data_IF_921076107411
#
_entry.id   IF_921076107411
#
_cell.length_a   1.000
_cell.length_b   1.000
_cell.length_c   1.000
_cell.angle_alpha   90.00
_cell.angle_beta   90.00
_cell.angle_gamma   90.00
#
_symmetry.space_group_name_H-M   'P 1'
#
loop_
_entity.id
_entity.type
_entity.pdbx_description
1 polymer ?
#
# COMPACT_ATOMS: atom_id res chain seq x y z
N UNK A 1 -12.93 -9.85 -7.43
CA UNK A 1 -11.77 -8.54 -7.75
C UNK A 1 -10.67 -9.14 -6.85
N UNK A 2 -9.69 -8.86 -8.10
CA UNK A 2 -8.03 -8.68 -6.98
C UNK A 2 -7.38 -8.03 -7.31
N UNK A 3 -6.60 -6.90 -6.53
CA UNK A 3 -5.60 -6.21 -6.39
C UNK A 3 -4.07 -7.17 -6.42
N UNK A 4 -3.19 -6.69 -6.68
CA UNK A 4 -1.97 -6.49 -6.01
C UNK A 4 -1.25 -5.33 -5.87
N UNK A 5 -1.21 -5.55 -4.27
CA UNK A 5 -0.58 -3.92 -3.73
C UNK A 5 1.15 -4.40 -4.20
N UNK A 6 1.98 -2.73 -4.43
CA UNK A 6 3.00 -3.25 -4.53
C UNK A 6 3.83 -2.99 -3.38
N UNK A 7 2.86 -2.42 -2.12
CA UNK A 7 3.19 -1.92 -0.91
C UNK A 7 2.38 -2.10 0.19
N UNK A 8 2.71 -2.89 1.51
CA UNK A 8 1.97 -3.24 2.26
C UNK A 8 2.45 -3.27 3.68
N UNK A 9 1.73 -2.04 4.51
CA UNK A 9 2.32 -1.37 5.44
C UNK A 9 0.83 -1.74 7.10
N UNK A 10 1.11 -2.67 7.68
CA UNK A 10 0.53 -2.89 9.27
C UNK A 10 0.96 -1.23 9.89
N UNK A 11 0.34 -0.19 10.19
CA UNK A 11 0.19 0.74 11.11
C UNK A 11 -0.25 0.10 12.27
N UNK A 12 0.21 1.23 13.38
CA UNK A 12 0.08 0.93 14.76
C UNK A 12 -0.61 2.33 15.13
N UNK A 13 -1.72 2.37 15.61
CA UNK A 13 -2.02 3.74 16.36
C UNK A 13 -1.22 4.14 17.61
N UNK A 14 -0.95 3.26 18.22
CA UNK A 14 -0.23 3.27 19.34
C UNK A 14 0.95 3.48 19.29
N UNK A 15 1.61 4.34 18.53
CA UNK A 15 2.85 4.71 18.03
C UNK A 15 4.06 3.79 18.16
N UNK A 16 3.56 2.39 18.02
CA UNK A 16 4.46 1.36 17.57
C UNK A 16 5.09 1.59 16.46
N UNK A 17 6.34 1.29 15.82
CA UNK A 17 6.87 1.51 14.79
C UNK A 17 5.79 0.51 13.55
N UNK A 18 5.74 0.92 12.09
CA UNK A 18 5.04 0.50 11.28
C UNK A 18 5.61 -0.58 10.80
N UNK A 19 5.16 -1.78 10.32
CA UNK A 19 5.75 -3.12 9.75
C UNK A 19 5.11 -3.40 8.76
N UNK A 20 5.74 -3.64 7.52
CA UNK A 20 6.28 -3.89 6.11
C UNK A 20 5.82 -5.29 6.30
N UNK A 21 4.76 -5.93 5.33
CA UNK A 21 3.96 -6.76 5.12
C UNK A 21 4.11 -7.26 3.86
N UNK A 22 4.10 -8.63 3.81
CA UNK A 22 4.84 -9.19 2.48
C UNK A 22 3.49 -10.55 2.23
N UNK A 23 3.25 -10.35 0.94
CA UNK A 23 2.56 -11.87 0.50
C UNK A 23 1.10 -11.14 0.71
N UNK A 24 0.31 -10.01 0.41
CA UNK A 24 -0.96 -9.83 0.69
C UNK A 24 -1.37 -9.23 -0.80
N UNK A 25 -2.70 -10.29 -1.04
CA UNK A 25 -3.65 -9.46 -1.99
C UNK A 25 -4.67 -9.27 -1.63
N UNK A 26 -4.92 -8.34 -1.84
CA UNK A 26 -6.83 -7.77 -1.78
C UNK A 26 -7.84 -8.46 -2.30
N UNK A 27 -8.65 -9.30 -1.84
CA UNK A 27 -9.52 -10.16 -2.85
C UNK A 27 -11.14 -9.53 -2.21
N UNK A 28 -12.29 -9.94 -2.45
CA UNK A 28 -13.89 -9.73 -2.07
C UNK A 28 -14.46 -9.22 -3.18
N UNK A 29 -15.42 -8.60 -2.89
CA UNK A 29 -16.62 -8.18 -4.16
C UNK A 29 -16.24 -6.77 -3.90
N UNK A 30 -16.42 -6.08 -5.18
CA UNK A 30 -15.82 -4.50 -5.64
C UNK A 30 -17.34 -3.98 -4.77
N UNK A 31 -18.02 -4.09 -4.57
CA UNK A 31 -19.62 -3.06 -4.23
C UNK A 31 -19.09 -3.72 -2.38
N UNK A 32 -19.01 -4.68 -1.81
CA UNK A 32 -18.84 -4.89 -0.51
C UNK A 32 -17.76 -3.72 -0.16
N UNK A 33 -16.58 -4.05 -0.69
CA UNK A 33 -15.65 -2.91 0.00
C UNK A 33 -16.10 -1.32 -0.40
N UNK A 34 -16.50 -0.95 -1.60
CA UNK A 34 -16.89 0.07 -1.27
C UNK A 34 -17.87 0.70 -0.48
N UNK A 35 -19.06 -0.13 -0.07
CA UNK A 35 -20.13 0.08 1.16
C UNK A 35 -19.52 0.43 2.44
N UNK A 36 -18.08 0.24 2.84
CA UNK A 36 -17.39 0.27 3.67
C UNK A 36 -16.43 1.37 3.77
N UNK A 37 -16.55 2.43 3.47
CA UNK A 37 -15.96 3.42 3.01
C UNK A 37 -16.24 4.30 4.10
N UNK A 38 -15.03 4.75 5.16
CA UNK A 38 -15.43 5.39 6.62
C UNK A 38 -15.21 6.94 6.00
N UNK A 39 -13.57 7.27 5.72
CA UNK A 39 -13.48 8.44 5.09
C UNK A 39 -12.98 8.19 3.93
N UNK A 40 -12.85 10.14 3.34
CA UNK A 40 -12.11 10.19 2.12
C UNK A 40 -10.98 11.08 2.28
N UNK A 41 -9.77 11.42 2.01
CA UNK A 41 -9.24 12.45 1.64
C UNK A 41 -9.43 13.66 1.06
N UNK A 42 -9.26 14.76 1.26
CA UNK A 42 -9.52 16.28 0.31
C UNK A 42 -8.87 16.10 -1.16
N UNK A 43 -7.58 15.39 -0.20
CA UNK A 43 -6.49 15.29 -1.63
C UNK A 43 -6.91 14.32 -2.69
N UNK A 44 -6.94 14.48 -4.06
CA UNK A 44 -7.19 13.51 -4.93
C UNK A 44 -5.95 13.36 -5.84
N UNK A 45 -5.53 11.96 -6.01
CA UNK A 45 -4.31 11.92 -6.74
C UNK A 45 -4.89 11.17 -8.12
N UNK A 46 -4.20 11.01 -9.28
CA UNK A 46 -4.60 10.28 -10.83
C UNK A 46 -3.66 9.30 -10.78
N UNK A 47 -3.99 8.36 -10.90
CA UNK A 47 -2.88 7.19 -11.39
C UNK A 47 -3.29 7.17 -13.47
N UNK A 48 -2.20 6.82 -14.08
CA UNK A 48 -2.45 6.63 -15.81
C UNK A 48 -1.76 4.93 -15.48
N UNK A 49 -2.59 4.31 -16.20
CA UNK A 49 -2.07 2.85 -17.00
C UNK A 49 -2.92 2.51 -18.42
N UNK A 50 -2.94 1.16 -17.69
CA UNK A 50 -3.48 0.54 -19.04
C UNK A 50 -4.59 -0.91 -18.64
N UNK A 51 -5.90 -0.43 -19.40
CA UNK A 51 -6.63 -1.22 -18.98
C UNK A 51 -7.09 -2.33 -20.47
N UNK A 52 -7.15 -3.59 -19.89
CA UNK A 52 -7.05 -4.92 -20.47
C UNK A 52 -8.49 -5.58 -20.74
N UNK A 53 -8.83 -6.12 -21.75
CA UNK A 53 -10.00 -7.00 -21.84
C UNK A 53 -9.77 -7.86 -23.33
N UNK A 54 -10.76 -8.72 -23.40
CA UNK A 54 -10.47 -9.47 -24.65
C UNK A 54 -10.02 -8.90 -25.80
N UNK A 55 -10.75 -7.91 -25.87
CA UNK A 55 -10.71 -7.09 -27.06
C UNK A 55 -9.44 -6.27 -27.45
N UNK A 56 -8.54 -6.44 -26.51
CA UNK A 56 -7.03 -5.60 -26.67
C UNK A 56 -7.11 -4.58 -25.45
N UNK A 57 -6.06 -3.80 -25.59
CA UNK A 57 -5.11 -2.70 -24.37
C UNK A 57 -5.73 -1.15 -25.02
N UNK A 58 -6.55 -0.47 -23.27
CA UNK A 58 -6.11 1.17 -23.96
C UNK A 58 -5.83 1.85 -22.64
N UNK A 59 -5.22 2.73 -23.21
CA UNK A 59 -4.48 3.52 -22.04
C UNK A 59 -6.04 4.39 -21.14
N UNK A 60 -5.89 3.94 -19.68
CA UNK A 60 -7.06 4.72 -18.96
C UNK A 60 -6.29 5.91 -17.61
N UNK A 61 -6.74 6.34 -17.13
CA UNK A 61 -6.74 7.25 -15.79
C UNK A 61 -7.43 7.18 -14.73
N UNK A 62 -7.26 6.85 -13.87
CA UNK A 62 -8.31 6.73 -12.34
C UNK A 62 -8.12 7.76 -12.02
N UNK A 63 -8.79 8.68 -11.02
CA UNK A 63 -8.78 9.10 -9.80
C UNK A 63 -9.29 9.03 -8.55
N UNK A 64 -8.30 9.11 -7.54
CA UNK A 64 -8.84 8.70 -6.58
C UNK A 64 -8.41 9.75 -5.31
N UNK A 65 -8.94 10.10 -4.30
CA UNK A 65 -8.04 10.44 -2.89
C UNK A 65 -7.99 9.55 -1.84
N UNK A 66 -6.95 9.05 -0.63
CA UNK A 66 -7.09 8.33 -0.29
C UNK A 66 -8.22 8.10 0.69
N UNK A 67 -8.14 6.52 0.97
CA UNK A 67 -9.42 6.12 1.65
C UNK A 67 -9.05 5.32 2.60
N UNK A 68 -10.22 5.75 3.69
CA UNK A 68 -9.89 4.48 4.96
C UNK A 68 -11.23 3.37 5.15
N UNK A 69 -10.94 2.65 4.76
CA UNK A 69 -12.18 1.50 4.78
C UNK A 69 -11.89 0.67 5.91
N UNK A 70 -13.29 0.50 6.66
CA UNK A 70 -13.63 -0.23 7.68
C UNK A 70 -13.01 -1.60 8.13
N UNK A 71 -13.01 -2.15 6.36
CA UNK A 71 -12.95 -3.69 6.45
C UNK A 71 -12.60 -3.91 5.55
N UNK A 72 -11.13 -4.55 4.79
CA UNK A 72 -10.93 -5.01 3.50
C UNK A 72 -10.56 -6.61 3.35
N UNK A 73 -10.99 -7.28 3.02
CA UNK A 73 -10.89 -8.95 2.45
C UNK A 73 -9.09 -8.96 1.98
N UNK A 74 -8.33 -9.63 2.96
CA UNK A 74 -6.73 -10.15 1.98
C UNK A 74 -6.88 -11.66 2.35
N UNK A 75 -6.05 -11.90 0.77
CA UNK A 75 -5.45 -13.19 0.80
C UNK A 75 -4.28 -13.56 0.71
N UNK A 76 -4.28 -14.59 1.43
CA UNK A 76 -2.03 -14.91 1.32
C UNK A 76 -1.67 -14.82 0.05
N UNK A 77 -0.44 -14.17 -0.24
CA UNK A 77 0.09 -14.87 -1.20
C UNK A 77 0.71 -16.11 -1.58
N UNK A 78 0.77 -16.80 -2.62
CA UNK A 78 1.78 -18.37 -2.37
C UNK A 78 3.03 -17.97 -2.11
N UNK A 79 3.70 -18.66 -1.33
CA UNK A 79 5.28 -18.62 -0.25
C UNK A 79 5.79 -18.14 -1.26
N UNK A 80 6.86 -16.89 -1.93
CA UNK A 80 7.54 -16.57 -2.50
C UNK A 80 8.85 -17.19 -2.07
N UNK A 81 9.80 -17.30 -2.99
CA UNK A 81 11.04 -17.86 -2.67
C UNK A 81 11.72 -16.57 -2.82
N UNK A 82 12.06 -15.65 -3.42
CA UNK A 82 12.29 -14.40 -2.87
C UNK A 82 12.91 -14.29 -1.87
N UNK A 83 14.33 -13.54 -1.80
CA UNK A 83 14.74 -12.97 -0.51
C UNK A 83 14.67 -11.86 -0.38
N UNK A 84 14.40 -11.70 0.73
CA UNK A 84 13.80 -10.16 1.40
C UNK A 84 15.32 -9.26 0.90
N UNK A 85 14.91 -7.91 0.63
CA UNK A 85 16.56 -6.84 0.27
C UNK A 85 17.02 -7.28 1.24
N UNK A 86 18.19 -6.69 0.90
CA UNK A 86 19.81 -6.91 1.75
C UNK A 86 19.78 -5.70 2.37
N UNK A 87 19.25 -4.59 2.11
CA UNK A 87 19.21 -2.83 2.40
C UNK A 87 17.78 -2.98 3.16
N UNK A 88 18.10 -2.05 3.99
CA UNK A 88 17.10 -1.20 4.37
C UNK A 88 15.96 -0.46 3.91
N UNK A 89 14.96 -0.51 4.20
CA UNK A 89 13.77 0.61 3.36
C UNK A 89 14.84 2.18 3.46
N UNK A 90 14.33 2.59 2.29
CA UNK A 90 15.31 3.72 2.10
C UNK A 90 14.71 5.28 2.66
N UNK A 91 13.57 4.80 2.93
CA UNK A 91 11.95 5.75 3.24
C UNK A 91 12.10 5.39 5.29
N UNK A 92 12.82 4.62 6.05
CA UNK A 92 12.72 3.53 7.13
C UNK A 92 14.48 4.54 7.80
N UNK A 93 14.42 5.82 7.77
CA UNK A 93 15.51 5.72 8.36
C UNK A 93 15.61 5.97 10.07
N UNK A 94 15.69 4.62 10.80
CA UNK A 94 15.41 4.25 12.31
C UNK A 94 16.97 4.56 12.88
N UNK A 95 18.02 4.59 11.85
CA UNK A 95 19.15 5.16 12.80
C UNK A 95 19.59 6.54 12.74
N UNK A 96 18.71 7.76 13.41
CA UNK A 96 19.86 8.99 14.18
C UNK A 96 20.70 8.57 14.44
N UNK A 97 22.06 8.29 13.70
CA UNK A 97 23.38 8.43 14.06
C UNK A 97 23.54 10.02 14.89
N UNK A 98 23.70 9.80 16.10
CA UNK A 98 23.63 10.66 16.79
C UNK A 98 25.08 11.16 16.48
N UNK A 99 25.25 12.16 15.62
CA UNK A 99 26.41 13.22 15.42
C UNK A 99 26.45 13.99 16.72
N UNK A 100 27.81 13.99 17.78
CA UNK A 100 27.53 15.07 18.41
C UNK A 100 27.57 16.02 17.89
N UNK A 101 26.65 16.95 17.51
CA UNK A 101 26.86 18.80 17.24
C UNK A 101 27.88 19.40 18.31
N UNK A 102 29.02 19.32 18.22
CA UNK A 102 30.18 19.87 18.81
C UNK A 102 29.71 21.58 18.55
N UNK A 103 29.92 22.13 19.87
CA UNK A 103 29.92 23.25 20.11
C UNK A 103 30.08 24.41 19.52
N UNK A 104 29.58 25.47 18.66
CA UNK A 104 29.82 26.62 18.76
C UNK A 104 28.39 27.52 18.04
#
# INVERSE_FOLDING_TARGET
YNLYPLKVVKVFADGRPDELLRGVDIVGTPLASLELILAADTEVETFNGVCGAESGWIPVSASSPSLLVKTIEVARQAKSRNKPPILPDPLHDSVRHAEPRLIR
#
